data_IF_426813774052
#
_entry.id   IF_426813774052
#
_cell.length_a   1.000
_cell.length_b   1.000
_cell.length_c   1.000
_cell.angle_alpha   90.00
_cell.angle_beta   90.00
_cell.angle_gamma   90.00
#
_symmetry.space_group_name_H-M   'P 1'
#
loop_
_entity.id
_entity.type
_entity.pdbx_description
1 polymer ?
#
# COMPACT_ATOMS: atom_id res chain seq x y z
N UNK A 1 -11.09 -35.68 2.43
CA UNK A 1 -11.00 -35.02 1.14
C UNK A 1 -10.87 -33.18 1.70
N UNK A 2 -11.03 -32.68 2.94
CA UNK A 2 -11.43 -32.00 3.44
C UNK A 2 -10.11 -31.05 3.66
N UNK A 3 -9.21 -31.31 4.45
CA UNK A 3 -7.90 -31.05 4.69
C UNK A 3 -6.95 -30.54 3.97
N UNK A 4 -7.11 -30.54 2.56
CA UNK A 4 -6.20 -30.72 1.32
C UNK A 4 -6.87 -28.87 0.58
N UNK A 5 -7.82 -28.52 1.11
CA UNK A 5 -8.30 -27.16 0.93
C UNK A 5 -7.77 -25.95 1.90
N UNK A 6 -7.34 -26.25 2.88
CA UNK A 6 -6.81 -25.38 3.71
C UNK A 6 -5.15 -25.35 3.69
N UNK A 7 -4.16 -25.71 2.80
CA UNK A 7 -3.09 -25.71 2.62
C UNK A 7 -2.21 -24.63 1.25
N UNK A 8 -3.09 -23.74 0.99
CA UNK A 8 -3.22 -22.84 -0.26
C UNK A 8 -3.66 -21.39 0.12
N UNK A 9 -3.21 -20.88 1.70
CA UNK A 9 -3.64 -19.70 1.98
C UNK A 9 -2.90 -18.33 1.08
N UNK A 10 -3.35 -17.53 1.31
CA UNK A 10 -2.74 -15.73 0.88
C UNK A 10 -2.46 -15.52 2.56
N UNK A 11 -1.11 -15.48 2.31
CA UNK A 11 -0.83 -14.97 3.53
C UNK A 11 0.10 -13.45 3.48
N UNK A 12 -0.50 -12.52 4.26
CA UNK A 12 -0.01 -10.79 4.35
C UNK A 12 1.43 -11.07 4.43
N UNK A 13 2.27 -10.60 3.65
CA UNK A 13 4.04 -10.26 4.09
C UNK A 13 4.26 -9.22 4.09
N UNK A 14 3.84 -8.09 3.55
CA UNK A 14 4.41 -6.44 4.32
C UNK A 14 2.73 -5.86 3.57
N UNK A 15 3.25 -4.50 4.21
CA UNK A 15 3.02 -3.53 3.18
C UNK A 15 4.00 -2.79 2.60
N UNK A 16 3.43 -2.34 1.15
CA UNK A 16 4.15 -0.99 0.92
C UNK A 16 3.51 0.34 0.81
N UNK A 17 4.23 1.34 0.58
CA UNK A 17 3.84 2.91 0.32
C UNK A 17 2.99 3.46 -1.20
N UNK A 18 2.01 3.92 -1.23
CA UNK A 18 1.70 4.88 -2.52
C UNK A 18 2.42 6.47 -1.11
N UNK A 19 2.67 7.16 -2.32
CA UNK A 19 2.90 8.74 -1.86
C UNK A 19 2.37 9.34 -2.78
N UNK A 20 2.05 10.59 -1.95
CA UNK A 20 1.94 12.32 -3.04
C UNK A 20 3.02 12.89 -3.20
N UNK A 21 2.98 12.62 -4.34
CA UNK A 21 4.14 12.93 -5.92
C UNK A 21 3.84 14.51 -5.94
N UNK A 22 4.51 15.31 -5.65
CA UNK A 22 4.56 16.86 -5.52
C UNK A 22 5.32 17.31 -6.49
N UNK A 23 5.00 18.86 -6.94
CA UNK A 23 5.49 19.56 -7.89
C UNK A 23 7.08 19.73 -6.34
N UNK A 24 8.44 19.90 -6.99
CA UNK A 24 9.61 20.43 -6.17
C UNK A 24 8.84 22.06 -5.71
N UNK A 25 8.39 22.84 -6.96
CA UNK A 25 8.12 24.27 -6.46
C UNK A 25 6.96 24.03 -5.03
N UNK A 26 6.08 23.12 -4.99
CA UNK A 26 5.49 22.90 -4.39
C UNK A 26 4.09 24.15 -4.00
N UNK A 27 3.49 24.43 -5.00
CA UNK A 27 2.74 26.02 -4.69
C UNK A 27 1.47 25.77 -4.01
N UNK A 28 0.77 24.41 -3.39
CA UNK A 28 -0.11 24.43 -2.12
C UNK A 28 0.87 24.05 -0.77
N UNK A 29 2.05 24.50 -0.70
CA UNK A 29 2.43 24.10 0.55
C UNK A 29 2.58 22.78 1.59
N UNK A 30 2.25 21.41 0.88
CA UNK A 30 1.81 20.35 1.38
C UNK A 30 3.14 19.55 1.79
N UNK A 31 4.62 19.86 1.50
CA UNK A 31 5.59 19.19 1.55
C UNK A 31 6.12 18.87 2.51
N UNK A 32 5.70 19.56 4.29
CA UNK A 32 5.87 19.20 5.32
C UNK A 32 4.61 18.89 6.23
N UNK A 33 3.22 18.62 5.71
CA UNK A 33 2.63 17.82 6.05
C UNK A 33 2.76 16.84 6.76
N UNK A 34 1.79 15.87 7.77
CA UNK A 34 1.45 14.57 7.61
C UNK A 34 0.06 13.99 7.31
N UNK A 35 -0.37 15.32 7.82
CA UNK A 35 -2.08 14.68 6.88
C UNK A 35 -2.29 14.69 5.34
N UNK A 36 -3.09 13.53 4.93
CA UNK A 36 -2.99 13.46 3.65
C UNK A 36 -4.44 14.46 3.59
N UNK A 37 -5.14 14.32 4.32
CA UNK A 37 -6.56 15.12 4.00
C UNK A 37 -6.29 16.99 3.69
N UNK A 38 -5.40 17.15 5.07
CA UNK A 38 -5.09 18.30 4.65
C UNK A 38 -4.23 19.13 3.53
N UNK A 39 -3.43 17.67 3.16
CA UNK A 39 -3.04 18.17 1.58
C UNK A 39 -3.44 18.03 0.48
N UNK A 40 -4.27 17.53 0.77
CA UNK A 40 -5.59 17.48 -0.46
C UNK A 40 -6.58 18.60 -0.26
N UNK A 41 -7.12 19.02 1.05
CA UNK A 41 -7.47 20.25 1.22
C UNK A 41 -6.74 21.56 0.69
N UNK A 42 -5.61 21.65 0.81
CA UNK A 42 -4.63 22.62 0.31
C UNK A 42 -4.53 22.67 -1.15
N UNK A 43 -4.38 21.60 -1.75
CA UNK A 43 -4.55 21.53 -3.27
C UNK A 43 -5.62 22.48 -3.97
N UNK A 44 -6.90 22.02 -3.19
CA UNK A 44 -7.87 22.32 -3.80
C UNK A 44 -7.93 23.62 -3.45
N UNK A 45 -7.77 24.49 -2.70
CA UNK A 45 -7.67 26.00 -1.61
C UNK A 45 -7.07 26.51 -2.85
N UNK A 46 -5.49 26.04 -3.11
CA UNK A 46 -5.21 26.91 -3.85
C UNK A 46 -5.33 26.54 -5.72
N UNK A 47 -5.87 25.63 -5.83
CA UNK A 47 -6.28 25.15 -7.09
C UNK A 47 -5.08 24.63 -7.88
N UNK A 48 -3.90 24.08 -7.15
CA UNK A 48 -3.31 23.91 -7.50
C UNK A 48 -3.34 22.34 -8.70
N UNK A 49 -2.11 22.08 -9.85
CA UNK A 49 -2.52 21.55 -10.80
C UNK A 49 -2.51 19.32 -10.29
N UNK A 50 -3.72 18.86 -10.53
CA UNK A 50 -3.61 17.64 -9.93
C UNK A 50 -3.86 17.08 -11.08
N UNK A 51 -2.63 15.85 -11.69
CA UNK A 51 -2.94 14.64 -12.70
C UNK A 51 -3.29 13.34 -11.94
N UNK A 52 -4.33 13.14 -11.97
CA UNK A 52 -4.89 11.34 -11.78
C UNK A 52 -3.64 10.47 -12.49
N UNK A 53 -2.83 9.69 -11.70
CA UNK A 53 -1.99 8.67 -12.60
C UNK A 53 -3.32 7.06 -12.63
N UNK A 54 -3.76 7.45 -13.88
CA UNK A 54 -5.10 6.14 -14.15
C UNK A 54 -4.68 4.75 -13.93
N UNK A 55 -3.78 4.07 -12.68
CA UNK A 55 -3.73 2.77 -12.72
C UNK A 55 -5.07 2.87 -11.81
N UNK A 56 -5.94 1.76 -11.63
CA UNK A 56 -7.15 2.00 -10.97
C UNK A 56 -7.39 1.84 -9.65
N UNK A 57 -6.25 1.73 -8.66
CA UNK A 57 -6.45 1.58 -7.40
C UNK A 57 -6.04 2.96 -6.88
N UNK A 58 -5.17 3.79 -8.04
CA UNK A 58 -5.05 5.25 -7.40
C UNK A 58 -5.95 6.21 -7.76
N UNK A 59 -6.91 5.88 -8.82
CA UNK A 59 -7.95 6.64 -9.07
C UNK A 59 -9.09 6.75 -8.06
N UNK A 60 -9.00 5.11 -7.84
CA UNK A 60 -10.11 5.08 -6.29
C UNK A 60 -9.45 5.83 -5.10
N UNK A 61 -8.05 5.51 -4.96
CA UNK A 61 -7.60 6.28 -3.57
C UNK A 61 -7.81 8.30 -3.81
N UNK A 62 -7.72 8.17 -5.15
CA UNK A 62 -7.62 9.90 -4.90
C UNK A 62 -8.99 10.61 -4.87
N UNK A 63 -10.25 9.57 -5.22
CA UNK A 63 -11.66 9.69 -5.31
C UNK A 63 -11.96 9.44 -3.74
N UNK A 64 -11.37 8.98 -2.82
CA UNK A 64 -11.96 8.54 -1.85
C UNK A 64 -11.32 10.37 -0.89
N UNK A 65 -9.90 10.77 -0.75
CA UNK A 65 -9.33 11.64 -0.64
C UNK A 65 -10.49 12.92 -1.21
N UNK A 66 -10.39 13.16 -2.35
CA UNK A 66 -11.31 14.22 -3.00
C UNK A 66 -12.74 14.13 -2.16
N UNK A 67 -13.10 13.04 -1.78
CA UNK A 67 -14.44 12.59 -1.29
C UNK A 67 -14.18 13.34 0.33
N UNK A 68 -12.89 12.88 1.15
CA UNK A 68 -12.99 13.76 2.48
C UNK A 68 -12.51 14.40 2.45
N UNK A 69 -11.79 15.41 1.41
CA UNK A 69 -11.41 16.81 1.35
C UNK A 69 -12.48 17.89 1.03
N UNK A 70 -13.60 16.62 1.33
CA UNK A 70 -15.26 17.98 1.24
C UNK A 70 -15.77 18.28 -0.18
N UNK A 71 -14.78 16.97 -1.40
CA UNK A 71 -15.79 17.30 -2.52
C UNK A 71 -15.75 18.47 -3.19
N UNK A 72 -14.10 19.43 -3.15
CA UNK A 72 -14.10 20.47 -4.28
C UNK A 72 -14.42 20.68 -5.38
N UNK A 73 -14.99 21.79 -5.76
CA UNK A 73 -14.72 21.81 -7.84
C UNK A 73 -13.82 21.66 -8.25
N UNK A 74 -13.67 20.82 -8.97
CA UNK A 74 -12.45 20.34 -10.22
C UNK A 74 -12.17 21.26 -10.90
N UNK A 75 -12.63 22.10 -11.98
CA UNK A 75 -12.80 22.38 -12.86
C UNK A 75 -11.02 23.48 -13.33
N UNK A 76 -10.39 23.25 -13.70
CA UNK A 76 -9.18 23.83 -14.36
C UNK A 76 -8.29 23.16 -13.67
N UNK A 77 -8.09 22.59 -12.46
CA UNK A 77 -6.91 22.29 -12.26
C UNK A 77 -7.15 20.94 -11.94
N UNK A 78 -7.78 20.14 -11.68
CA UNK A 78 -7.90 19.12 -12.11
C UNK A 78 -8.17 17.50 -13.49
N UNK A 79 -7.09 16.82 -13.28
CA UNK A 79 -7.49 16.30 -14.72
C UNK A 79 -6.95 14.63 -14.18
N UNK A 80 -7.73 13.88 -15.39
CA UNK A 80 -7.38 12.23 -15.25
C UNK A 80 -7.84 12.10 -16.98
N UNK A 81 -6.72 12.22 -17.43
CA UNK A 81 -6.13 12.44 -19.22
C UNK A 81 -6.17 10.50 -19.13
N UNK A 82 -6.35 9.55 -18.79
CA UNK A 82 -6.00 8.12 -18.22
C UNK A 82 -4.43 7.50 -18.52
N UNK A 83 -3.47 9.17 -18.75
CA UNK A 83 -2.64 8.22 -18.50
C UNK A 83 -2.19 7.44 -17.18
N UNK A 84 -0.86 6.46 -17.22
CA UNK A 84 -0.45 5.83 -16.22
C UNK A 84 0.77 6.00 -15.86
N UNK A 85 1.89 5.59 -14.75
CA UNK A 85 2.92 5.02 -14.64
C UNK A 85 3.83 6.70 -15.03
N UNK A 86 4.76 6.29 -15.48
CA UNK A 86 5.86 7.66 -15.77
C UNK A 86 5.23 8.98 -16.54
N UNK A 87 3.96 8.57 -17.38
CA UNK A 87 3.86 9.24 -18.55
C UNK A 87 2.50 10.32 -17.67
N UNK A 88 2.16 9.69 -16.44
CA UNK A 88 1.64 10.80 -15.40
C UNK A 88 2.37 11.82 -14.99
N UNK A 89 3.59 11.15 -14.27
CA UNK A 89 4.46 11.80 -14.01
C UNK A 89 5.01 13.14 -14.45
N UNK A 90 5.17 12.89 -15.86
CA UNK A 90 5.82 13.44 -16.91
C UNK A 90 4.40 14.64 -17.18
N UNK A 91 3.03 14.69 -17.22
CA UNK A 91 2.12 15.48 -17.51
C UNK A 91 1.79 16.51 -15.93
N UNK A 92 2.42 15.67 -14.97
CA UNK A 92 2.54 16.58 -13.45
C UNK A 92 3.58 17.25 -12.94
N UNK A 93 4.65 16.71 -13.95
CA UNK A 93 5.47 17.18 -14.63
C UNK A 93 5.82 19.22 -14.96
N UNK A 94 4.91 18.87 -15.82
CA UNK A 94 5.04 19.94 -17.03
C UNK A 94 4.26 20.90 -16.74
N UNK A 95 2.78 20.26 -15.69
CA UNK A 95 2.23 20.98 -15.12
C UNK A 95 2.38 21.67 -13.61
N UNK A 96 3.84 21.61 -13.33
CA UNK A 96 4.25 21.84 -12.03
C UNK A 96 2.98 21.49 -10.74
N UNK A 97 2.49 20.28 -11.44
CA UNK A 97 1.49 19.70 -10.04
C UNK A 97 1.52 18.95 -9.37
N UNK A 98 0.58 18.18 -8.85
CA UNK A 98 0.54 16.84 -8.02
C UNK A 98 -0.14 15.42 -8.71
N UNK A 99 0.42 14.38 -8.11
CA UNK A 99 -0.22 13.21 -8.51
C UNK A 99 -0.24 12.22 -7.23
N UNK A 100 -0.52 10.79 -7.70
CA UNK A 100 -0.12 9.79 -6.48
C UNK A 100 0.42 8.60 -7.45
N UNK A 101 1.74 7.84 -6.78
CA UNK A 101 2.05 6.43 -6.89
C UNK A 101 2.79 6.12 -5.87
N UNK A 102 3.26 4.53 -6.23
CA UNK A 102 4.08 3.94 -5.37
C UNK A 102 5.39 4.94 -5.68
N UNK A 103 6.22 4.73 -3.77
CA UNK A 103 7.02 5.42 -3.45
C UNK A 103 7.93 4.41 -4.54
N UNK A 104 8.49 3.22 -4.40
CA UNK A 104 9.49 2.54 -5.24
C UNK A 104 9.27 2.36 -6.89
N UNK A 105 8.31 2.07 -7.21
CA UNK A 105 8.31 2.68 -9.08
C UNK A 105 8.93 3.52 -9.14
N UNK A 106 8.21 5.33 -8.27
CA UNK A 106 8.50 6.68 -8.90
C UNK A 106 9.81 6.49 -8.88
N UNK A 107 10.71 6.13 -7.87
CA UNK A 107 11.84 6.40 -7.70
C UNK A 107 12.98 5.80 -8.72
N UNK A 108 12.92 4.75 -8.99
CA UNK A 108 13.11 3.74 -10.18
C UNK A 108 12.98 4.51 -11.46
N UNK A 109 11.45 5.40 -11.50
CA UNK A 109 11.53 5.69 -13.44
C UNK A 109 11.75 7.26 -12.82
N UNK A 110 12.02 8.01 -12.35
CA UNK A 110 12.47 9.28 -11.55
C UNK A 110 14.46 9.43 -12.04
N UNK A 111 14.80 8.27 -11.55
CA UNK A 111 16.06 8.34 -12.30
C UNK A 111 16.66 8.38 -13.86
N UNK A 112 15.50 8.05 -14.44
CA UNK A 112 15.87 8.22 -15.86
C UNK A 112 15.18 9.17 -16.85
N UNK A 113 13.82 9.65 -16.02
CA UNK A 113 13.28 10.63 -16.70
C UNK A 113 13.67 12.24 -15.99
N UNK A 114 13.96 12.13 -14.88
CA UNK A 114 14.65 13.63 -14.46
C UNK A 114 13.14 15.07 -13.80
N UNK A 115 11.93 14.10 -13.79
CA UNK A 115 10.94 15.18 -13.24
C UNK A 115 11.17 16.35 -12.10
N UNK A 116 10.58 17.04 -12.36
CA UNK A 116 10.78 17.92 -11.12
C UNK A 116 10.10 17.85 -10.43
N UNK A 117 9.58 16.43 -9.84
CA UNK A 117 8.75 16.28 -8.81
C UNK A 117 10.06 15.41 -7.68
N UNK A 118 8.53 15.11 -6.50
CA UNK A 118 9.57 14.28 -5.61
C UNK A 118 8.55 13.45 -4.62
N UNK A 119 8.66 13.01 -3.48
CA UNK A 119 7.67 11.90 -2.82
C UNK A 119 7.59 12.87 -1.69
N UNK A 120 6.62 13.04 -0.41
CA UNK A 120 6.41 13.90 0.51
C UNK A 120 5.68 12.84 1.58
N UNK A 121 4.52 12.86 1.32
CA UNK A 121 3.87 12.26 2.15
C UNK A 121 3.56 10.70 2.06
N UNK A 122 3.86 9.36 2.77
CA UNK A 122 3.90 8.38 2.66
C UNK A 122 4.44 7.59 4.21
N UNK A 123 3.68 6.19 4.11
CA UNK A 123 3.78 5.61 5.43
C UNK A 123 2.55 6.01 6.26
N UNK A 124 1.94 6.74 5.70
CA UNK A 124 0.00 6.84 6.13
C UNK A 124 -0.52 5.78 6.10
N UNK A 125 -1.54 5.21 6.66
CA UNK A 125 -2.48 3.77 6.88
C UNK A 125 -3.17 3.70 5.68
N UNK A 126 -3.48 4.90 4.96
CA UNK A 126 -4.44 4.83 3.95
C UNK A 126 -3.72 4.88 2.42
N UNK A 127 -2.10 5.02 2.82
CA UNK A 127 -1.20 5.05 1.74
C UNK A 127 -0.58 3.35 1.56
N UNK A 128 -0.99 2.40 2.72
CA UNK A 128 -0.36 1.34 2.77
C UNK A 128 -0.87 0.32 1.20
N UNK A 129 -0.62 -0.35 0.94
CA UNK A 129 -0.81 -1.27 -0.17
C UNK A 129 0.08 -2.58 0.25
N UNK A 130 -1.53 -3.68 0.67
CA UNK A 130 -1.15 -5.08 0.59
C UNK A 130 -0.07 -6.09 0.05
N UNK A 131 0.81 -6.77 0.38
CA UNK A 131 1.30 -7.56 -0.50
C UNK A 131 1.00 -8.67 0.11
N UNK A 132 1.06 -9.84 -0.84
CA UNK A 132 0.29 -11.21 0.10
C UNK A 132 1.28 -12.29 -1.01
N UNK A 133 1.84 -13.35 -0.20
CA UNK A 133 2.07 -14.24 -0.87
C UNK A 133 0.39 -15.55 -0.78
N UNK A 134 1.16 -15.87 -2.48
CA UNK A 134 -0.45 -16.93 -2.71
C UNK A 134 0.64 -18.46 -3.04
N UNK A 135 0.63 -19.55 -2.95
CA UNK A 135 0.78 -20.89 -3.31
C UNK A 135 -0.03 -21.21 -4.11
N UNK A 136 0.16 -21.36 -5.71
CA UNK A 136 -0.64 -21.37 -6.38
C UNK A 136 -1.05 -23.10 -6.76
N UNK A 137 -2.69 -23.27 -7.08
CA UNK A 137 -2.89 -25.32 -7.29
C UNK A 137 -2.03 -26.11 -7.89
N UNK A 138 -1.73 -26.94 -7.24
CA UNK A 138 -0.89 -28.11 -7.89
C UNK A 138 -1.70 -28.55 -8.50
N UNK A 139 -3.23 -28.74 -8.41
CA UNK A 139 -4.31 -29.69 -9.59
C UNK A 139 -4.29 -28.82 -11.05
N UNK A 140 -4.41 -27.63 -10.55
CA UNK A 140 -3.74 -26.71 -12.01
C UNK A 140 -2.77 -26.68 -12.22
N UNK A 141 -1.58 -26.49 -11.80
CA UNK A 141 -0.28 -26.11 -11.93
C UNK A 141 0.34 -27.64 -11.79
N UNK A 142 0.40 -28.09 -12.38
CA UNK A 142 1.49 -30.09 -11.74
C UNK A 142 2.47 -30.02 -11.95
N UNK A 143 3.34 -28.91 -12.51
CA UNK A 143 4.65 -28.84 -12.91
C UNK A 143 5.01 -27.83 -11.50
N UNK A 144 4.37 -27.23 -10.86
CA UNK A 144 4.80 -25.97 -9.65
C UNK A 144 5.54 -26.87 -8.31
N UNK A 145 6.55 -26.06 -8.31
CA UNK A 145 6.78 -26.88 -7.38
C UNK A 145 6.52 -25.73 -6.23
N UNK A 146 5.69 -27.30 -5.06
CA UNK A 146 4.78 -26.16 -4.05
C UNK A 146 5.45 -26.13 -3.08
N UNK A 147 6.49 -27.68 -2.96
CA UNK A 147 7.25 -27.34 -1.68
C UNK A 147 8.48 -26.67 -1.54
N UNK A 148 8.98 -25.87 -2.64
CA UNK A 148 9.85 -24.72 -2.81
C UNK A 148 8.62 -23.18 -1.72
N UNK A 149 7.49 -23.29 -2.59
CA UNK A 149 6.59 -22.02 -2.50
C UNK A 149 6.11 -22.21 -1.23
N UNK A 150 6.02 -23.36 -0.61
CA UNK A 150 5.47 -23.24 0.78
C UNK A 150 7.12 -23.15 1.47
N UNK A 151 8.00 -23.30 1.52
CA UNK A 151 9.11 -23.01 2.22
C UNK A 151 9.60 -21.83 2.16
N UNK A 152 9.20 -20.93 1.13
CA UNK A 152 9.38 -19.38 1.00
C UNK A 152 8.38 -19.05 1.14
N UNK A 153 6.83 -18.78 1.20
CA UNK A 153 6.03 -18.40 2.03
C UNK A 153 6.55 -18.24 3.47
N UNK A 154 7.26 -19.53 4.09
CA UNK A 154 7.28 -19.73 5.30
C UNK A 154 8.45 -18.75 5.67
N UNK A 155 9.31 -18.62 4.75
CA UNK A 155 10.65 -18.06 5.17
C UNK A 155 10.22 -16.36 5.12
N UNK A 156 9.33 -15.70 4.41
CA UNK A 156 8.60 -14.49 4.34
C UNK A 156 8.06 -13.98 5.47
N UNK A 157 7.25 -15.01 6.22
CA UNK A 157 6.68 -14.51 7.70
C UNK A 157 7.43 -14.95 8.76
N UNK A 158 8.62 -15.49 8.42
CA UNK A 158 9.62 -15.80 9.72
C UNK A 158 10.00 -14.08 10.61
N UNK A 159 9.99 -14.26 12.14
CA UNK A 159 10.07 -13.05 12.91
C UNK A 159 11.32 -12.28 12.40
N UNK A 160 12.98 -12.98 12.07
CA UNK A 160 13.73 -12.24 11.56
C UNK A 160 13.62 -11.61 10.14
N UNK A 161 12.50 -12.62 9.35
CA UNK A 161 12.59 -12.11 8.25
C UNK A 161 11.56 -10.77 8.09
N UNK A 162 10.44 -10.61 8.87
CA UNK A 162 9.79 -9.74 9.44
C UNK A 162 10.41 -8.77 9.37
N UNK A 163 11.12 -9.10 10.61
CA UNK A 163 12.25 -7.26 11.35
C UNK A 163 12.79 -6.91 9.90
N UNK A 164 13.75 -7.73 9.10
CA UNK A 164 14.59 -7.36 7.85
C UNK A 164 13.48 -6.85 6.91
N UNK A 165 12.21 -6.58 6.68
CA UNK A 165 11.51 -6.05 5.67
C UNK A 165 11.91 -4.73 6.68
N UNK A 166 11.13 -4.44 7.75
CA UNK A 166 10.69 -3.23 8.72
C UNK A 166 11.98 -2.62 8.60
N UNK A 167 13.46 -3.43 8.62
CA UNK A 167 14.55 -2.66 8.52
C UNK A 167 15.00 -2.07 7.11
N UNK A 168 14.81 -2.94 6.32
CA UNK A 168 15.01 -2.33 4.90
C UNK A 168 14.89 -0.74 4.63
N UNK A 169 15.97 0.08 3.96
CA UNK A 169 15.82 1.33 3.75
C UNK A 169 16.45 1.40 2.70
N UNK A 170 15.17 2.02 1.70
CA UNK A 170 15.89 2.46 -0.10
C UNK A 170 17.02 3.77 0.08
N UNK A 171 17.53 3.40 -0.61
CA UNK A 171 19.13 4.20 -0.84
C UNK A 171 18.51 5.83 -0.94
N UNK A 172 18.75 6.83 -0.03
CA UNK A 172 18.85 7.81 0.01
C UNK A 172 16.94 8.03 0.53
N UNK A 173 16.30 6.97 1.45
CA UNK A 173 15.51 7.55 2.35
C UNK A 173 15.21 6.86 3.82
N UNK A 174 15.73 7.49 4.76
CA UNK A 174 16.00 7.34 5.92
C UNK A 174 14.80 6.67 6.37
N UNK A 175 13.29 6.66 6.34
CA UNK A 175 12.18 6.24 6.68
C UNK A 175 11.73 4.86 5.86
N UNK A 176 11.54 3.60 6.81
CA UNK A 176 11.02 2.61 6.37
C UNK A 176 9.75 2.90 4.94
N UNK A 177 9.73 1.77 4.03
CA UNK A 177 9.10 2.07 2.91
C UNK A 177 8.27 0.63 2.60
N UNK A 178 8.71 0.06 3.40
CA UNK A 178 7.69 -1.21 3.86
C UNK A 178 7.88 -1.56 5.43
N UNK A 179 6.70 -2.33 5.78
CA UNK A 179 5.92 -2.33 7.27
C UNK A 179 5.69 -4.05 7.17
N UNK A 180 6.28 -4.96 8.57
CA UNK A 180 5.42 -6.11 8.21
C UNK A 180 4.07 -6.38 8.35
N UNK A 181 3.59 -7.34 7.78
CA UNK A 181 1.97 -7.89 7.72
C UNK A 181 2.20 -9.89 7.72
N UNK A 182 3.48 -9.92 7.87
CA UNK A 182 3.01 -11.61 8.06
C UNK A 182 2.44 -11.82 9.29
N UNK A 183 1.10 -12.57 9.65
CA UNK A 183 0.42 -12.73 10.18
C UNK A 183 0.27 -14.33 10.11
N UNK A 184 0.26 -14.95 11.81
CA UNK A 184 -0.01 -16.89 10.95
C UNK A 184 -1.65 -16.49 11.44
N UNK A 185 -2.46 -16.95 10.58
CA UNK A 185 -3.66 -16.19 10.27
C UNK A 185 -4.49 -18.11 10.67
N UNK A 186 -3.84 -19.14 11.70
CA UNK A 186 -3.64 -20.33 11.73
C UNK A 186 -5.50 -19.90 12.61
N UNK A 187 -6.55 -20.47 12.79
CA UNK A 187 -7.48 -20.24 13.22
C UNK A 187 -7.19 -20.60 14.71
N UNK A 188 -7.29 -19.72 15.69
CA UNK A 188 -7.40 -20.01 17.20
C UNK A 188 -8.50 -20.62 17.39
N UNK A 189 -8.82 -21.98 17.70
CA UNK A 189 -10.22 -22.21 18.13
C UNK A 189 -10.08 -21.90 19.49
N UNK A 190 -11.71 -21.29 19.51
CA UNK A 190 -11.87 -21.09 20.96
C UNK A 190 -11.83 -22.59 21.88
N UNK A 191 -11.40 -22.36 23.57
CA UNK A 191 -11.55 -23.88 23.94
C UNK A 191 -13.23 -24.21 23.50
N UNK A 192 -13.27 -25.45 23.47
CA UNK A 192 -14.81 -25.92 23.77
C UNK A 192 -15.10 -25.85 25.15
N UNK A 193 -15.71 -25.35 25.68
CA UNK A 193 -15.90 -25.22 26.91
C UNK A 193 -15.91 -26.63 27.75
N UNK A 194 -15.82 -27.25 29.01
CA UNK A 194 -15.54 -28.49 29.54
C UNK A 194 -16.97 -28.00 30.44
N UNK A 195 -18.11 -28.32 29.96
CA UNK A 195 -19.83 -28.18 30.94
C UNK A 195 -19.29 -29.11 31.52
N UNK A 196 -18.78 -29.42 32.95
CA UNK A 196 -19.19 -30.50 33.66
C UNK A 196 -18.37 -29.77 35.13
N UNK A 197 -18.88 -28.53 35.87
CA UNK A 197 -18.46 -28.37 37.08
C UNK A 197 -18.97 -29.21 38.35
N UNK A 198 -17.82 -29.90 38.90
CA UNK A 198 -18.57 -30.71 39.76
C UNK A 198 -19.71 -29.74 40.93
N UNK A 199 -20.68 -30.07 41.08
CA UNK A 199 -21.77 -29.75 42.47
C UNK A 199 -21.20 -30.58 43.51
N UNK A 200 -20.48 -30.14 44.49
CA UNK A 200 -20.29 -30.34 45.92
C UNK A 200 -21.97 -30.28 46.18
N UNK A 201 -22.30 -31.32 46.91
CA UNK A 201 -23.51 -30.96 47.98
C UNK A 201 -23.10 -30.84 49.60
N UNK A 202 -22.86 -30.12 49.87
CA UNK A 202 -22.89 -29.73 51.29
C UNK A 202 -24.16 -30.58 51.75
N UNK A 203 -24.05 -31.69 52.71
CA UNK A 203 -24.61 -31.63 53.85
C UNK A 203 -23.60 -32.54 54.97
#
# INVERSE_FOLDING_TARGET
MQALRSRFYTRMVLFNSIALIISTRDPAQVAQLADPLEAFRRIATTRSPFIVNGIPELVYLADILWNAAGRPNKAGWYSHPGLTKGAAMQAASARGGYSLWGVTPFLIAQKKSRWALRPVLYGEEMFHRIMVSVVVNPDRFPHANVKGALAFQRYLLEPATQERILDFRYPGIAQPLFWPAGRNNAPYLLPQGNGHGEHKKHH
#
